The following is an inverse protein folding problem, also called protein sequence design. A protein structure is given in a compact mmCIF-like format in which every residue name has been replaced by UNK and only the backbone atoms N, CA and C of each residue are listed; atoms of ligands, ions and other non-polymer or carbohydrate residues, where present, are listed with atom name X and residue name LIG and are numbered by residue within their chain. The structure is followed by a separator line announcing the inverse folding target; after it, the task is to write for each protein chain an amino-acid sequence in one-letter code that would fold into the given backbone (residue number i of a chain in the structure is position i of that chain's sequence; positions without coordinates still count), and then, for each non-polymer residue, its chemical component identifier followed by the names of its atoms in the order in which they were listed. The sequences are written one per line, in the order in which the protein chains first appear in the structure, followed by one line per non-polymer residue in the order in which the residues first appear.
data_IF_592620792939
#
_entry.id   IF_592620792939
#
_cell.length_a   1.000
_cell.length_b   1.000
_cell.length_c   1.000
_cell.angle_alpha   90.00
_cell.angle_beta   90.00
_cell.angle_gamma   90.00
#
_symmetry.space_group_name_H-M   'P 1'
#
loop_
_entity.id
_entity.type
_entity.pdbx_description
1 polymer ?
#
# COMPACT_ATOMS: atom_id res chain seq x y z
N UNK A 1 0.12 9.38 17.78
CA UNK A 1 1.66 9.08 17.41
C UNK A 1 1.99 8.52 15.78
N UNK A 2 3.16 9.10 15.39
CA UNK A 2 3.31 8.52 14.23
C UNK A 2 4.17 7.58 14.42
N UNK A 3 4.40 6.35 13.29
CA UNK A 3 5.23 5.19 13.48
C UNK A 3 5.53 4.92 11.68
N UNK A 4 6.18 4.01 11.84
CA UNK A 4 7.10 3.44 10.41
C UNK A 4 5.90 2.63 10.08
N UNK A 5 5.76 2.98 8.43
CA UNK A 5 4.47 2.82 7.55
C UNK A 5 4.67 1.09 7.19
N UNK A 6 6.03 0.74 7.29
CA UNK A 6 6.24 -0.66 7.35
C UNK A 6 5.59 -1.43 6.02
N UNK A 7 5.33 -2.35 5.45
CA UNK A 7 4.34 -2.88 4.61
C UNK A 7 2.94 -2.26 4.06
N UNK A 8 2.39 -1.78 5.33
CA UNK A 8 0.74 -1.34 4.82
C UNK A 8 0.96 -0.31 3.14
N UNK A 9 1.91 0.20 2.61
CA UNK A 9 1.99 0.92 1.68
C UNK A 9 2.27 0.32 0.32
N UNK A 10 2.42 -1.25 0.50
CA UNK A 10 2.51 -1.60 -0.90
C UNK A 10 1.35 -2.30 -1.48
N UNK A 11 -0.14 -2.44 -0.83
CA UNK A 11 -1.39 -2.12 -1.60
C UNK A 11 -1.45 -1.36 -2.03
N UNK A 12 -1.50 0.02 -1.96
CA UNK A 12 -1.57 1.08 -2.74
C UNK A 12 -0.36 1.66 -3.55
N UNK A 13 0.68 0.83 -3.50
CA UNK A 13 1.45 0.98 -4.66
C UNK A 13 1.28 0.10 -5.45
N UNK A 14 0.68 -1.13 -5.63
CA UNK A 14 0.00 -2.19 -6.37
C UNK A 14 -1.23 -1.44 -7.19
N UNK A 15 -2.06 -1.00 -6.30
CA UNK A 15 -3.30 -0.13 -7.13
C UNK A 15 -3.05 0.71 -7.79
N UNK A 16 -2.05 1.91 -7.28
CA UNK A 16 -1.20 3.31 -8.55
C UNK A 16 -1.13 2.04 -9.42
N UNK A 17 -0.44 1.15 -9.90
CA UNK A 17 0.58 0.32 -11.13
C UNK A 17 -1.07 -0.25 -11.62
N UNK A 18 -1.11 -1.00 -10.70
CA UNK A 18 -2.50 -1.44 -12.02
C UNK A 18 -3.57 -0.55 -12.02
N UNK A 19 -3.89 1.01 -12.06
CA UNK A 19 -4.71 1.78 -12.34
C UNK A 19 -3.88 2.77 -13.86
N UNK A 20 -2.46 2.81 -13.77
CA UNK A 20 -1.87 3.41 -14.91
C UNK A 20 -1.75 1.93 -15.96
N UNK A 21 -1.65 0.66 -15.53
CA UNK A 21 -1.47 0.22 -16.60
C UNK A 21 -0.39 -0.67 -16.49
N UNK A 22 0.78 -0.25 -15.00
CA UNK A 22 2.21 -0.64 -15.03
C UNK A 22 2.46 -1.95 -14.67
N UNK A 23 1.55 -2.32 -13.81
CA UNK A 23 0.86 -3.70 -13.38
C UNK A 23 -0.22 -4.25 -14.44
N UNK A 24 -0.16 -5.93 -14.12
CA UNK A 24 -1.36 -6.41 -14.07
C UNK A 24 -1.25 -7.56 -13.29
N UNK A 25 -2.37 -8.04 -12.71
CA UNK A 25 -2.44 -8.78 -11.15
C UNK A 25 -0.82 -10.07 -11.56
N UNK A 26 -1.10 -10.78 -13.01
CA UNK A 26 -0.09 -11.71 -13.45
C UNK A 26 0.97 -11.38 -13.42
N UNK A 27 1.34 -10.02 -13.79
CA UNK A 27 2.59 -9.67 -14.25
C UNK A 27 3.44 -10.31 -13.79
N UNK A 28 4.62 -10.99 -13.89
CA UNK A 28 6.05 -11.21 -13.16
C UNK A 28 6.95 -10.03 -12.24
N UNK A 29 6.85 -10.31 -11.76
CA UNK A 29 8.28 -9.28 -10.85
C UNK A 29 9.55 -10.18 -10.23
N UNK A 30 10.80 -9.76 -10.61
CA UNK A 30 11.66 -10.47 -10.15
C UNK A 30 11.80 -10.38 -8.25
N UNK A 31 11.98 -11.91 -7.85
CA UNK A 31 12.16 -11.98 -6.65
C UNK A 31 13.66 -12.62 -6.34
N UNK A 32 14.63 -11.64 -6.86
CA UNK A 32 15.76 -12.25 -6.54
C UNK A 32 16.71 -11.65 -5.92
N UNK A 33 18.19 -11.76 -5.36
CA UNK A 33 19.11 -11.12 -4.89
C UNK A 33 18.98 -9.64 -5.52
N UNK A 34 19.05 -8.73 -4.85
CA UNK A 34 19.09 -6.84 -5.85
C UNK A 34 19.96 -6.02 -5.46
N UNK A 35 20.78 -5.37 -5.51
CA UNK A 35 21.95 -4.70 -5.24
C UNK A 35 21.15 -3.08 -5.62
N UNK A 36 20.80 -2.23 -4.76
CA UNK A 36 20.85 -0.44 -5.02
C UNK A 36 21.84 -0.32 -4.59
N UNK A 37 22.91 0.99 -4.95
CA UNK A 37 23.83 1.77 -4.73
C UNK A 37 24.19 1.24 -2.85
N UNK A 38 23.02 1.93 -2.35
CA UNK A 38 23.25 1.96 -0.40
C UNK A 38 22.15 1.00 0.29
N UNK A 39 21.29 0.21 -0.92
CA UNK A 39 20.27 -0.19 -0.37
C UNK A 39 20.20 -1.86 -0.82
N UNK A 40 19.83 -2.42 0.16
CA UNK A 40 20.22 -4.30 -0.36
C UNK A 40 18.73 -4.13 0.73
N UNK A 41 17.46 -4.41 -0.71
CA UNK A 41 16.33 -5.11 0.50
C UNK A 41 16.30 -7.05 0.17
N UNK A 42 15.74 -7.35 1.28
CA UNK A 42 15.65 -8.67 1.75
C UNK A 42 14.21 -8.93 2.28
N UNK A 43 13.57 -10.40 1.78
CA UNK A 43 12.48 -11.10 2.05
C UNK A 43 12.61 -10.87 3.50
N UNK A 44 11.73 -11.23 4.51
CA UNK A 44 11.11 -11.57 5.59
C UNK A 44 12.49 -12.74 6.23
N UNK A 45 11.93 -13.96 4.86
CA UNK A 45 12.38 -15.25 5.59
C UNK A 45 14.28 -15.24 4.59
N UNK A 46 14.10 -14.28 3.99
CA UNK A 46 16.12 -14.40 3.41
C UNK A 46 15.47 -15.06 2.45
N UNK A 47 14.50 -15.85 1.72
CA UNK A 47 14.24 -16.61 0.50
C UNK A 47 13.80 -15.94 -0.67
N UNK A 48 14.14 -16.40 -2.18
CA UNK A 48 13.97 -16.03 -3.11
C UNK A 48 12.81 -16.92 -3.87
N UNK A 49 12.21 -16.38 -4.46
CA UNK A 49 11.17 -17.29 -5.59
C UNK A 49 11.42 -17.28 -7.18
N UNK A 50 12.76 -16.42 -7.16
CA UNK A 50 12.81 -16.25 -8.78
C UNK A 50 11.88 -15.15 -9.16
N UNK A 51 10.64 -15.61 -9.75
CA UNK A 51 9.76 -14.16 -10.44
C UNK A 51 8.53 -14.72 -9.39
N UNK A 52 7.67 -13.64 -9.25
CA UNK A 52 6.40 -13.90 -7.98
C UNK A 52 4.97 -13.03 -9.37
N UNK A 53 3.80 -13.35 -9.55
CA UNK A 53 3.24 -12.54 -9.78
C UNK A 53 2.50 -11.10 -8.85
N UNK A 54 2.36 -10.10 -9.29
CA UNK A 54 2.26 -8.51 -8.75
C UNK A 54 0.65 -8.72 -7.55
N UNK A 55 0.07 -9.27 -7.74
CA UNK A 55 -0.97 -9.91 -7.02
C UNK A 55 -0.39 -11.01 -5.89
N UNK A 56 0.36 -11.83 -6.36
CA UNK A 56 1.16 -12.68 -4.94
C UNK A 56 2.29 -11.65 -4.25
N UNK A 57 2.84 -10.94 -4.83
CA UNK A 57 3.84 -9.85 -4.19
C UNK A 57 2.94 -9.26 -2.80
N UNK A 58 1.96 -8.74 -3.04
CA UNK A 58 1.25 -7.85 -2.29
C UNK A 58 0.74 -9.16 -1.25
N UNK A 59 0.33 -9.96 -1.56
CA UNK A 59 -0.40 -11.27 -0.78
C UNK A 59 0.19 -11.74 0.31
N UNK A 60 1.55 -11.85 0.46
CA UNK A 60 2.67 -12.28 1.14
C UNK A 60 3.42 -11.33 0.93
N UNK A 61 3.40 -10.08 0.90
CA UNK A 61 4.30 -8.58 1.85
C UNK A 61 5.38 -9.17 1.28
N UNK A 62 5.98 -9.35 0.29
CA UNK A 62 7.35 -9.44 -0.09
C UNK A 62 8.36 -8.16 -0.74
N UNK A 63 9.34 -8.05 0.19
CA UNK A 63 10.22 -6.76 -0.16
C UNK A 63 10.91 -6.55 -1.11
N UNK A 64 11.58 -7.15 -1.86
CA UNK A 64 11.94 -7.40 -2.98
C UNK A 64 11.24 -6.63 -3.95
N UNK A 65 10.51 -8.05 -4.20
CA UNK A 65 10.04 -7.57 -6.16
C UNK A 65 9.08 -6.11 -5.72
N UNK A 66 8.42 -5.80 -3.94
CA UNK A 66 7.71 -4.57 -3.83
C UNK A 66 8.77 -3.48 -4.27
N UNK A 67 9.55 -3.41 -3.55
CA UNK A 67 11.28 -2.08 -4.33
C UNK A 67 11.52 -2.46 -5.25
N UNK A 68 11.15 -3.11 -6.61
CA UNK A 68 11.44 -3.15 -7.75
C UNK A 68 10.33 -2.61 -8.34
N UNK A 69 8.84 -2.83 -7.89
CA UNK A 69 7.37 -2.18 -8.17
C UNK A 69 7.75 -0.76 -8.30
N UNK A 70 8.18 -0.16 -6.41
CA UNK A 70 8.26 0.96 -6.46
C UNK A 70 9.26 2.15 -7.68
N UNK A 71 10.47 1.24 -7.89
CA UNK A 71 11.55 2.06 -8.74
C UNK A 71 10.64 1.56 -10.18
N UNK A 72 10.18 0.58 -10.43
CA UNK A 72 9.26 0.97 -11.79
C UNK A 72 8.41 1.91 -12.03
N UNK A 73 7.77 1.63 -11.08
CA UNK A 73 6.89 3.10 -11.12
C UNK A 73 6.80 4.53 -10.77
N UNK A 74 8.33 4.72 -9.87
CA UNK A 74 8.35 5.97 -10.16
C UNK A 74 7.90 6.39 -8.18
N UNK A 75 9.06 7.04 -7.91
CA UNK A 75 8.94 7.07 -6.37
C UNK A 75 8.64 8.65 -6.33
N UNK A 76 8.44 9.46 -7.38
CA UNK A 76 7.71 10.55 -7.25
C UNK A 76 6.24 10.28 -7.56
N UNK A 77 5.97 9.90 -8.59
CA UNK A 77 4.61 8.66 -8.70
C UNK A 77 3.47 8.76 -7.39
N UNK A 78 4.68 7.82 -6.66
CA UNK A 78 4.14 6.76 -5.75
C UNK A 78 3.52 7.98 -4.46
N UNK A 79 4.92 8.56 -4.52
CA UNK A 79 4.84 10.39 -3.43
C UNK A 79 3.37 10.74 -3.82
N UNK A 80 3.51 11.10 -5.35
CA UNK A 80 2.33 12.04 -5.25
C UNK A 80 0.45 11.16 -4.93
N UNK A 81 0.71 10.05 -5.61
CA UNK A 81 -0.34 9.24 -5.06
C UNK A 81 -0.86 9.26 -3.36
N UNK A 82 0.28 8.88 -2.54
CA UNK A 82 0.08 8.43 -1.14
C UNK A 82 -0.63 9.61 -0.54
N UNK A 83 0.21 11.14 -1.03
CA UNK A 83 -0.17 12.30 -0.73
C UNK A 83 -1.51 12.88 -0.69
N UNK A 84 -2.08 12.51 -2.51
CA UNK A 84 -3.44 12.60 -2.37
C UNK A 84 -4.90 11.85 -1.89
N UNK A 85 -4.31 10.84 -1.30
CA UNK A 85 -5.13 9.79 -0.10
C UNK A 85 -5.19 10.42 0.76
N UNK A 86 -4.27 11.48 1.76
CA UNK A 86 -4.21 12.16 2.66
C UNK A 86 -3.30 11.73 3.79
N UNK A 87 -2.21 11.18 3.36
CA UNK A 87 -0.84 10.78 4.04
C UNK A 87 -0.25 12.24 4.66
N UNK A 88 -1.11 12.87 5.25
CA UNK A 88 -0.08 13.84 5.70
C UNK A 88 1.08 14.58 6.38
N UNK A 89 1.72 13.48 6.94
CA UNK A 89 3.03 12.87 7.40
C UNK A 89 3.80 12.66 6.55
N UNK A 90 3.93 12.22 5.33
CA UNK A 90 4.58 11.91 4.45
C UNK A 90 5.13 13.13 3.34
N UNK A 91 5.88 13.89 4.12
CA UNK A 91 5.95 15.28 3.64
C UNK A 91 7.50 15.78 2.96
N UNK A 92 7.88 14.61 3.16
CA UNK A 92 9.53 14.86 2.64
C UNK A 92 9.94 14.80 1.11
N UNK A 93 10.85 15.53 0.63
CA UNK A 93 11.18 14.76 -0.99
C UNK A 93 11.31 13.08 -1.46
N UNK A 94 10.56 13.07 -2.69
CA UNK A 94 11.15 11.07 -2.95
C UNK A 94 12.57 10.83 -3.13
N UNK A 95 13.22 12.03 -3.17
CA UNK A 95 14.77 11.56 -3.01
C UNK A 95 15.23 11.42 -1.50
N UNK A 96 14.66 12.35 -0.53
CA UNK A 96 14.86 11.90 0.74
C UNK A 96 14.49 10.48 1.72
N UNK A 97 12.95 9.79 0.87
CA UNK A 97 12.51 8.58 1.40
C UNK A 97 13.53 7.52 0.75
N UNK A 98 13.71 7.71 -0.89
CA UNK A 98 14.25 6.64 -1.88
C UNK A 98 13.20 5.60 -2.02
N UNK A 99 13.76 4.04 -2.18
CA UNK A 99 13.39 3.21 -2.28
C UNK A 99 12.78 2.73 -0.92
N UNK A 100 13.37 2.61 0.60
CA UNK A 100 13.26 2.09 1.56
C UNK A 100 11.56 3.07 1.83
N UNK A 101 11.21 3.83 1.12
CA UNK A 101 9.22 4.57 1.21
C UNK A 101 8.50 3.42 1.55
N UNK A 102 8.65 2.02 0.14
CA UNK A 102 7.54 0.77 0.50
C UNK A 102 8.22 0.16 1.61
N UNK A 103 8.89 0.10 2.54
CA UNK A 103 9.65 -0.80 3.63
C UNK A 103 9.45 -0.23 5.08
N UNK A 104 8.52 1.39 5.16
CA UNK A 104 8.65 1.60 6.14
C UNK A 104 9.44 2.85 6.48
N UNK A 105 10.33 3.13 5.21
CA UNK A 105 10.79 4.66 5.24
C UNK A 105 10.24 5.91 5.59
N UNK A 106 9.00 5.75 5.94
CA UNK A 106 8.26 6.93 6.24
C UNK A 106 7.74 6.42 7.59
N UNK A 107 7.44 7.89 8.53
CA UNK A 107 5.95 7.21 9.55
C UNK A 107 4.75 7.81 9.00
N UNK A 108 4.09 7.27 9.22
CA UNK A 108 2.78 7.88 9.41
C UNK A 108 1.39 7.69 10.58
N UNK A 109 0.55 8.69 10.51
CA UNK A 109 0.02 8.01 11.45
C UNK A 109 -1.08 7.15 11.38
N UNK A 110 -1.75 6.32 12.47
CA UNK A 110 -3.25 6.04 12.51
C UNK A 110 -4.48 5.81 11.78
N UNK A 111 -4.31 7.95 12.30
CA UNK A 111 -5.21 8.50 11.38
C UNK A 111 -5.68 8.45 10.24
N UNK A 112 -3.85 8.83 9.84
CA UNK A 112 -3.76 9.41 8.07
C UNK A 112 -4.37 7.69 7.59
N UNK A 113 -3.68 6.66 7.97
CA UNK A 113 -3.88 4.94 7.68
C UNK A 113 -5.26 4.70 7.42
N UNK A 114 -6.07 4.89 8.44
CA UNK A 114 -7.05 4.65 8.59
C UNK A 114 -8.25 5.37 7.41
N UNK A 115 -7.77 6.75 7.44
CA UNK A 115 -8.46 7.98 6.28
C UNK A 115 -8.39 7.63 5.30
N UNK A 116 -7.59 6.73 4.38
CA UNK A 116 -6.95 6.83 3.75
C UNK A 116 -7.69 5.62 2.84
N UNK A 117 -7.43 4.21 3.73
CA UNK A 117 -8.29 3.17 3.54
C UNK A 117 -9.86 2.95 3.92
N UNK A 118 -10.68 4.17 4.33
CA UNK A 118 -11.99 4.62 4.13
C UNK A 118 -12.79 5.27 2.97
N UNK A 119 -11.58 5.99 2.66
CA UNK A 119 -11.64 6.42 1.07
C UNK A 119 -11.96 5.68 0.30
N UNK A 120 -10.54 4.77 -0.10
CA UNK A 120 -10.75 3.42 -0.75
C UNK A 120 -12.02 2.95 -0.93
N UNK A 121 -12.50 2.74 0.28
CA UNK A 121 -13.70 1.49 0.37
C UNK A 121 -14.79 2.77 -0.23
N UNK A 122 -15.03 3.75 0.54
CA UNK A 122 -15.88 4.32 0.44
C UNK A 122 -16.06 4.58 -1.71
N UNK A 123 -14.92 4.84 -1.99
CA UNK A 123 -14.81 4.96 -4.19
C UNK A 123 -15.06 3.69 -4.07
N UNK A 124 -14.99 2.42 -4.29
CA UNK A 124 -15.27 1.18 -4.45
C UNK A 124 -16.63 0.45 -3.95
N UNK A 125 -17.43 1.25 -2.96
CA UNK A 125 -18.59 0.87 -3.03
C UNK A 125 -20.08 2.11 -3.99
N UNK A 126 -18.98 3.22 -4.12
CA UNK A 126 -19.97 4.45 -4.79
C UNK A 126 -20.31 4.85 -3.84
N UNK A 127 -19.85 5.32 -3.22
CA UNK A 127 -20.03 6.68 -1.64
C UNK A 127 -19.71 7.93 -1.86
N UNK A 128 -19.87 8.90 -1.91
CA UNK A 128 -19.34 10.36 -2.70
C UNK A 128 -18.42 10.88 -1.17
N UNK A 129 -18.88 10.61 0.21
CA UNK A 129 -19.03 10.73 1.12
C UNK A 129 -18.85 9.75 2.22
N UNK A 130 -17.48 10.62 3.48
CA UNK A 130 -17.50 9.67 4.71
C UNK A 130 -17.23 10.00 5.40
N UNK A 131 -17.93 9.53 6.78
CA UNK A 131 -17.53 10.08 8.09
C UNK A 131 -16.01 10.19 8.61
N UNK A 132 -15.09 11.52 9.02
CA UNK A 132 -14.21 11.52 9.68
C UNK A 132 -14.16 10.70 10.75
N UNK A 133 -13.02 9.68 11.69
CA UNK A 133 -13.44 9.13 12.42
C UNK A 133 -13.49 10.17 14.13
N UNK A 134 -14.27 9.85 14.85
CA UNK A 134 -14.52 10.58 15.97
C UNK A 134 -14.71 9.87 17.23
N UNK A 135 -14.11 10.52 17.98
CA UNK A 135 -14.35 9.90 19.89
C UNK A 135 -15.83 9.91 20.06
N UNK A 136 -15.87 11.04 19.80
CA UNK A 136 -18.04 10.60 20.58
C UNK A 136 -18.75 10.32 19.33
N UNK A 137 -19.68 9.43 19.35
CA UNK A 137 -20.68 8.37 18.67
C UNK A 137 -21.49 9.08 17.74
N UNK A 138 -21.97 10.69 17.82
CA UNK A 138 -22.78 11.63 17.49
C UNK A 138 -22.22 12.48 16.38
N UNK A 139 -20.40 12.79 16.56
CA UNK A 139 -19.98 13.55 16.32
C UNK A 139 -19.23 14.05 14.84
N UNK A 140 -19.17 12.93 14.34
CA UNK A 140 -18.27 13.20 12.81
C UNK A 140 -18.80 13.95 12.00
N UNK A 141 -18.39 15.03 11.89
CA UNK A 141 -18.65 15.57 10.22
C UNK A 141 -18.53 14.68 8.82
N UNK A 142 -19.33 14.49 7.86
CA UNK A 142 -19.03 13.93 6.99
C UNK A 142 -18.28 15.20 6.05
N UNK A 143 -17.69 14.32 5.29
CA UNK A 143 -16.31 14.75 4.98
C UNK A 143 -16.64 14.33 3.17
N UNK A 144 -16.46 14.62 1.93
CA UNK A 144 -16.32 14.51 1.21
C UNK A 144 -15.16 13.20 0.66
N UNK A 145 -15.42 12.29 0.31
CA UNK A 145 -14.16 11.18 -0.22
C UNK A 145 -13.46 11.65 -0.57
N UNK A 146 -13.32 12.45 -1.53
CA UNK A 146 -12.26 13.57 -2.20
C UNK A 146 -11.91 12.46 -3.40
N UNK A 147 -11.50 13.29 -4.60
CA UNK A 147 -11.31 12.96 -5.77
C UNK A 147 -10.18 11.84 -6.07
N UNK A 148 -10.33 10.21 -5.63
CA UNK A 148 -9.01 9.38 -5.43
C UNK A 148 -8.57 9.12 -6.83
N UNK A 149 -7.30 9.36 -7.41
CA UNK A 149 -6.26 9.33 -8.41
C UNK A 149 -6.45 7.68 -8.63
N UNK A 150 -7.42 7.07 -8.24
CA UNK A 150 -7.42 5.81 -8.71
C UNK A 150 -8.63 5.13 -8.85
N UNK A 151 -9.11 4.21 -9.62
CA UNK A 151 -10.20 3.23 -10.28
C UNK A 151 -10.66 2.81 -9.34
N UNK A 152 -12.46 2.49 -9.81
CA UNK A 152 -13.01 1.39 -8.60
C UNK A 152 -12.17 0.26 -8.89
N UNK A 153 -11.98 -0.06 -10.40
CA UNK A 153 -11.33 -1.53 -10.57
C UNK A 153 -9.77 -2.05 -10.27
N UNK A 154 -9.19 -0.78 -10.28
CA UNK A 154 -7.27 -1.44 -9.79
C UNK A 154 -7.83 -1.01 -7.74
N UNK A 155 -8.89 -0.23 -7.38
CA UNK A 155 -9.26 -0.73 -5.60
C UNK A 155 -9.79 -1.77 -5.76
N UNK A 156 -10.29 -2.09 -6.50
CA UNK A 156 -11.41 -3.72 -6.64
C UNK A 156 -10.00 -5.14 -6.01
N UNK A 157 -9.50 -4.86 -7.59
CA UNK A 157 -7.81 -5.91 -7.03
C UNK A 157 -7.16 -5.68 -6.51
N UNK A 158 -6.84 -4.63 -6.01
CA UNK A 158 -6.24 -4.25 -4.68
C UNK A 158 -6.66 -4.66 -3.36
N UNK A 159 -7.93 -4.70 -3.22
CA UNK A 159 -8.75 -5.27 -2.04
C UNK A 159 -8.71 -7.01 -2.12
N UNK A 160 -9.00 -7.21 -3.21
CA UNK A 160 -9.16 -8.80 -3.73
C UNK A 160 -7.84 -9.32 -3.47
N UNK A 161 -6.78 -8.80 -4.05
CA UNK A 161 -5.37 -9.74 -3.36
C UNK A 161 -5.22 -9.19 -2.29
N UNK A 162 -5.48 -8.23 -0.97
CA UNK A 162 -5.07 -7.88 0.13
C UNK A 162 -6.16 -9.04 1.27
N UNK A 163 -7.21 -9.28 0.38
CA UNK A 163 -8.07 -10.66 1.27
C UNK A 163 -7.55 -12.29 1.12
N UNK A 164 -6.49 -11.95 0.47
CA UNK A 164 -5.57 -13.67 0.20
C UNK A 164 -4.89 -13.82 0.84
N UNK A 165 -4.40 -12.63 2.08
CA UNK A 165 -3.24 -12.43 2.31
C UNK A 165 -3.49 -13.72 3.67
N UNK A 166 -2.31 -14.50 3.08
CA UNK A 166 -1.51 -15.71 4.21
C UNK A 166 -1.27 -15.79 5.49
N UNK A 167 -2.05 -16.03 6.78
CA UNK A 167 -1.82 -15.68 8.00
C UNK A 167 -0.46 -16.25 8.74
N UNK A 168 0.05 -16.26 9.59
CA UNK A 168 1.14 -17.24 10.13
C UNK A 168 0.30 -18.12 10.89
N UNK A 169 0.28 -19.63 10.95
CA UNK A 169 0.06 -20.77 11.33
C UNK A 169 -0.26 -20.07 12.78
N UNK A 170 0.70 -19.86 13.57
CA UNK A 170 0.54 -19.38 14.84
C UNK A 170 -0.61 -18.51 14.93
N UNK A 171 -1.06 -17.54 14.29
CA UNK A 171 -2.54 -17.19 14.61
C UNK A 171 -4.01 -17.80 14.19
N UNK A 172 -3.87 -19.26 14.45
CA UNK A 172 -4.57 -20.18 13.59
C UNK A 172 -6.28 -19.41 13.91
N UNK A 173 -6.25 -18.66 14.83
CA UNK A 173 -7.71 -18.51 15.80
C UNK A 173 -8.18 -17.00 15.56
N UNK A 174 -7.49 -16.61 14.14
CA UNK A 174 -8.07 -15.02 13.82
C UNK A 174 -9.08 -15.02 13.13
N UNK A 175 -9.37 -16.30 12.35
CA UNK A 175 -11.11 -16.37 12.12
C UNK A 175 -12.00 -16.22 13.01
N UNK A 176 -11.73 -16.14 14.44
CA UNK A 176 -12.87 -16.20 15.20
C UNK A 176 -13.34 -14.40 15.50
N UNK A 177 -12.31 -13.82 15.17
CA UNK A 177 -12.14 -11.96 15.65
C UNK A 177 -12.44 -11.45 14.32
#
# INVERSE_FOLDING_TARGET
ARRSSGSVLKPILYAGMLDDGTALPTMLFPDVPTYYRDFTPHNYNRTFDGAVPADRVVERSLNVPSVRMLDKYGKENFLALVRALGFGTIDRSAAHYGLSLILGGAEISLWDLTSAYMKLAAKLNGRQTIRTPHYDPGGGTAVDAGDIPLSRGAIWLMANSISHVARPEEEGEWQYF
#
